data_IF_390842430358
#
_entry.id   IF_390842430358
#
_cell.length_a   1.000
_cell.length_b   1.000
_cell.length_c   1.000
_cell.angle_alpha   90.00
_cell.angle_beta   90.00
_cell.angle_gamma   90.00
#
_symmetry.space_group_name_H-M   'P 1'
#
loop_
_entity.id
_entity.type
_entity.pdbx_description
1 polymer ?
#
# COMPACT_ATOMS: atom_id res chain seq x y z
N UNK A 1 -55.49 6.31 -67.47
CA UNK A 1 -54.67 6.35 -66.22
C UNK A 1 -54.27 7.52 -65.84
N UNK A 2 -54.16 8.06 -65.03
CA UNK A 2 -53.94 9.72 -64.58
C UNK A 2 -52.21 9.27 -63.67
N UNK A 3 -51.48 9.77 -64.63
CA UNK A 3 -49.76 9.90 -64.07
C UNK A 3 -49.32 10.35 -62.53
N UNK A 4 -50.47 11.42 -61.99
CA UNK A 4 -50.05 12.29 -60.75
C UNK A 4 -50.05 11.05 -59.70
N UNK A 5 -49.76 10.20 -59.51
CA UNK A 5 -49.41 10.06 -58.04
C UNK A 5 -47.87 9.00 -57.93
N UNK A 6 -47.19 9.51 -58.80
CA UNK A 6 -45.63 8.95 -58.94
C UNK A 6 -44.66 9.87 -58.20
N UNK A 7 -44.63 11.00 -57.96
CA UNK A 7 -43.73 12.15 -57.36
C UNK A 7 -43.73 11.45 -55.49
N UNK A 8 -45.13 11.58 -54.92
CA UNK A 8 -44.93 11.26 -53.89
C UNK A 8 -43.99 10.09 -53.02
N UNK A 9 -44.02 8.76 -53.90
CA UNK A 9 -43.20 7.81 -53.40
C UNK A 9 -41.54 7.94 -53.50
N UNK A 10 -41.15 8.96 -54.44
CA UNK A 10 -39.91 8.91 -54.63
C UNK A 10 -39.00 10.01 -54.11
N UNK A 11 -40.09 10.68 -53.70
CA UNK A 11 -39.95 11.89 -52.70
C UNK A 11 -39.43 11.39 -51.29
N UNK A 12 -40.05 10.59 -50.20
CA UNK A 12 -39.73 9.86 -49.15
C UNK A 12 -38.63 8.62 -49.37
N UNK A 13 -38.17 8.08 -50.64
CA UNK A 13 -37.66 7.11 -50.78
C UNK A 13 -35.88 7.40 -50.20
N UNK A 14 -35.52 8.52 -51.18
CA UNK A 14 -33.75 9.31 -51.60
C UNK A 14 -33.32 9.50 -49.51
N UNK A 15 -34.29 10.24 -48.45
CA UNK A 15 -33.73 10.32 -47.39
C UNK A 15 -33.56 9.09 -46.53
N UNK A 16 -34.19 8.33 -46.68
CA UNK A 16 -34.00 6.90 -46.31
C UNK A 16 -33.21 6.21 -46.15
N UNK A 17 -32.80 5.76 -47.49
CA UNK A 17 -31.75 5.70 -48.12
C UNK A 17 -30.83 5.67 -47.75
N UNK A 18 -30.38 7.48 -48.23
CA UNK A 18 -29.33 8.14 -47.61
C UNK A 18 -28.82 7.60 -46.25
N UNK A 19 -29.86 8.06 -45.73
CA UNK A 19 -29.41 7.83 -43.74
C UNK A 19 -29.23 6.14 -43.68
N UNK A 20 -29.66 4.95 -44.11
CA UNK A 20 -29.16 4.17 -44.24
C UNK A 20 -27.89 3.32 -44.68
N UNK A 21 -27.36 3.93 -45.63
CA UNK A 21 -26.10 3.92 -46.04
C UNK A 21 -25.28 4.72 -45.53
N UNK A 22 -25.89 5.89 -44.30
CA UNK A 22 -24.72 6.76 -43.93
C UNK A 22 -24.76 6.02 -42.43
N UNK A 23 -25.43 5.88 -42.09
CA UNK A 23 -25.67 4.74 -40.72
C UNK A 23 -24.30 3.60 -40.90
N UNK A 24 -24.53 2.49 -41.92
CA UNK A 24 -24.20 1.48 -42.22
C UNK A 24 -22.67 2.35 -42.57
N UNK A 25 -22.16 2.93 -43.16
CA UNK A 25 -20.49 3.82 -43.49
C UNK A 25 -20.04 3.96 -42.26
N UNK A 26 -21.05 4.49 -41.31
CA UNK A 26 -20.20 5.09 -40.04
C UNK A 26 -20.56 3.78 -39.11
N UNK A 27 -21.05 3.14 -38.95
CA UNK A 27 -21.21 1.46 -38.50
C UNK A 27 -19.80 0.36 -38.33
N UNK A 28 -19.80 0.81 -40.29
CA UNK A 28 -18.47 -0.50 -40.63
C UNK A 28 -17.36 0.79 -40.23
N UNK A 29 -17.28 1.81 -40.09
CA UNK A 29 -15.99 2.61 -39.61
C UNK A 29 -15.71 2.61 -38.08
N UNK A 30 -16.88 2.09 -37.23
CA UNK A 30 -16.93 1.98 -35.56
C UNK A 30 -16.45 0.73 -35.62
N UNK A 31 -17.11 -0.42 -36.63
CA UNK A 31 -16.46 -1.68 -35.99
C UNK A 31 -15.12 -1.66 -36.75
N UNK A 32 -14.64 -1.04 -37.72
CA UNK A 32 -12.56 -1.04 -37.50
C UNK A 32 -12.04 -0.71 -36.97
N UNK A 33 -12.97 0.24 -35.89
CA UNK A 33 -12.23 1.09 -35.20
C UNK A 33 -12.28 0.62 -33.41
N UNK A 34 -12.87 -0.80 -33.22
CA UNK A 34 -13.67 -1.38 -32.53
C UNK A 34 -12.61 -2.92 -32.50
N UNK A 35 -12.28 -3.44 -33.73
CA UNK A 35 -11.41 -4.01 -33.94
C UNK A 35 -9.80 -3.82 -33.62
N UNK A 36 -9.53 -2.77 -34.16
CA UNK A 36 -8.32 -1.79 -33.63
C UNK A 36 -8.04 -1.66 -31.82
N UNK A 37 -9.24 -1.28 -31.69
CA UNK A 37 -9.23 -1.10 -30.02
C UNK A 37 -9.38 -2.79 -28.90
N UNK A 38 -9.94 -3.43 -29.99
CA UNK A 38 -9.84 -4.75 -29.12
C UNK A 38 -8.54 -5.50 -29.42
N UNK A 39 -7.95 -5.33 -30.31
CA UNK A 39 -6.40 -5.77 -30.71
C UNK A 39 -5.64 -5.25 -29.85
N UNK A 40 -5.50 -3.98 -29.65
CA UNK A 40 -4.43 -3.42 -28.81
C UNK A 40 -4.66 -3.62 -27.31
N UNK A 41 -6.19 -3.70 -26.97
CA UNK A 41 -6.42 -4.37 -25.69
C UNK A 41 -5.88 -6.10 -25.28
N UNK A 42 -5.80 -6.62 -26.38
CA UNK A 42 -5.77 -7.81 -26.18
C UNK A 42 -3.77 -7.76 -26.82
N UNK A 43 -3.22 -6.98 -27.53
CA UNK A 43 -1.69 -6.49 -27.37
C UNK A 43 -0.96 -6.49 -25.71
N UNK A 44 -2.26 -5.10 -25.52
CA UNK A 44 -1.41 -4.58 -23.88
C UNK A 44 -1.84 -6.17 -22.79
N UNK A 45 -2.75 -6.58 -22.46
CA UNK A 45 -3.39 -7.87 -21.68
C UNK A 45 -2.12 -8.89 -22.11
N UNK A 46 -1.50 -9.13 -23.20
CA UNK A 46 -0.30 -10.20 -23.83
C UNK A 46 0.90 -9.65 -23.27
N UNK A 47 1.07 -8.21 -23.55
CA UNK A 47 2.51 -7.78 -22.58
C UNK A 47 2.05 -7.84 -20.90
N UNK A 48 1.11 -7.48 -20.36
CA UNK A 48 0.93 -7.52 -18.88
C UNK A 48 1.02 -8.71 -18.44
N UNK A 49 0.50 -9.79 -18.90
CA UNK A 49 0.71 -11.12 -18.64
C UNK A 49 1.95 -11.47 -18.70
N UNK A 50 2.98 -11.44 -19.70
CA UNK A 50 4.29 -11.46 -20.09
C UNK A 50 5.15 -10.49 -18.72
N UNK A 51 4.83 -9.61 -18.06
CA UNK A 51 5.21 -8.60 -17.01
C UNK A 51 5.32 -10.02 -16.27
N UNK A 52 3.73 -10.50 -15.17
CA UNK A 52 3.75 -11.01 -14.76
C UNK A 52 4.05 -12.60 -14.82
N UNK A 53 4.60 -13.34 -15.88
CA UNK A 53 5.23 -14.04 -15.17
C UNK A 53 6.90 -13.82 -15.37
N UNK A 54 6.93 -13.06 -15.41
CA UNK A 54 8.76 -12.59 -15.05
C UNK A 54 9.14 -12.05 -13.40
N UNK A 55 7.54 -11.62 -12.94
CA UNK A 55 7.92 -11.43 -11.19
C UNK A 55 7.98 -12.44 -10.84
N UNK A 56 8.51 -13.08 -9.73
CA UNK A 56 8.87 -14.45 -9.14
C UNK A 56 7.60 -14.38 -8.39
N UNK A 57 6.73 -15.65 -8.17
CA UNK A 57 5.54 -16.05 -7.20
C UNK A 57 5.54 -14.60 -6.41
N UNK A 58 4.95 -14.59 -5.64
CA UNK A 58 4.34 -13.04 -4.79
C UNK A 58 4.59 -13.72 -3.57
N UNK A 59 5.90 -14.26 -2.78
CA UNK A 59 6.31 -14.63 -1.76
C UNK A 59 5.53 -14.00 -0.79
N UNK A 60 3.91 -14.78 -0.18
CA UNK A 60 3.60 -14.74 1.06
C UNK A 60 4.73 -13.83 2.18
N UNK A 61 4.38 -12.40 2.16
CA UNK A 61 5.23 -11.55 3.13
C UNK A 61 4.94 -12.08 4.37
N UNK A 62 5.36 -12.97 5.13
CA UNK A 62 4.71 -13.95 6.59
C UNK A 62 4.44 -12.22 7.24
N UNK A 63 3.81 -11.71 7.66
CA UNK A 63 2.97 -10.34 8.51
C UNK A 63 3.44 -10.27 9.55
N UNK A 64 5.13 -9.92 9.76
CA UNK A 64 5.86 -9.48 10.54
C UNK A 64 5.90 -7.79 9.62
N UNK A 65 5.42 -6.90 10.13
CA UNK A 65 5.70 -5.24 9.60
C UNK A 65 6.75 -5.05 8.60
N UNK A 66 6.21 -4.58 7.39
CA UNK A 66 7.26 -4.35 6.13
C UNK A 66 8.34 -3.25 6.74
N UNK A 67 8.23 -2.46 7.84
CA UNK A 67 9.11 -1.37 7.98
C UNK A 67 10.41 -2.27 8.99
N UNK A 68 11.31 -2.72 8.95
CA UNK A 68 12.73 -2.86 9.37
C UNK A 68 13.94 -1.76 9.06
N UNK A 69 14.29 -1.61 10.67
CA UNK A 69 15.14 -0.66 10.48
C UNK A 69 16.72 -0.81 9.30
N UNK A 70 16.60 -0.08 8.50
CA UNK A 70 17.75 0.07 7.49
C UNK A 70 19.23 -0.05 8.24
N UNK A 71 20.14 -0.14 7.33
CA UNK A 71 21.64 0.08 7.85
C UNK A 71 21.25 1.78 7.96
N UNK A 72 21.45 2.58 7.52
CA UNK A 72 20.83 3.86 8.18
C UNK A 72 20.27 4.15 9.43
N UNK A 73 19.42 3.48 9.53
CA UNK A 73 18.34 3.93 10.67
C UNK A 73 19.01 3.04 11.68
N UNK A 74 19.88 2.09 11.48
CA UNK A 74 20.45 1.42 13.07
C UNK A 74 21.75 2.32 13.60
N UNK A 75 22.75 3.03 12.35
CA UNK A 75 23.57 3.75 13.20
C UNK A 75 23.00 5.11 13.73
N UNK A 76 21.45 5.47 12.75
CA UNK A 76 20.88 6.58 14.22
C UNK A 76 20.29 6.33 15.08
N UNK A 77 19.98 4.79 14.64
CA UNK A 77 19.31 4.42 16.58
C UNK A 77 21.00 4.18 17.32
N UNK A 78 21.74 3.84 17.24
CA UNK A 78 23.20 3.78 17.63
C UNK A 78 23.80 4.95 18.57
N UNK A 79 23.55 6.15 17.55
CA UNK A 79 23.53 7.93 17.70
C UNK A 79 22.82 7.81 19.08
N UNK A 80 21.71 7.72 19.03
CA UNK A 80 20.24 8.16 19.78
C UNK A 80 20.82 7.33 21.27
N UNK A 81 21.45 5.81 20.81
CA UNK A 81 21.06 5.23 22.16
C UNK A 81 19.46 4.44 21.96
N UNK A 82 18.87 4.57 21.18
CA UNK A 82 17.46 4.47 21.00
C UNK A 82 17.12 2.80 21.27
N UNK A 83 18.36 1.42 21.39
CA UNK A 83 17.52 0.66 21.76
C UNK A 83 17.34 0.36 23.02
N UNK A 84 18.31 1.27 23.96
CA UNK A 84 18.03 0.86 25.45
C UNK A 84 16.59 1.78 25.78
N UNK A 85 16.75 3.00 25.11
CA UNK A 85 15.30 3.32 25.21
C UNK A 85 14.48 2.60 24.91
N UNK A 86 14.00 2.59 23.78
CA UNK A 86 13.33 1.30 23.49
C UNK A 86 12.83 0.15 24.29
N UNK A 87 13.86 -0.35 24.52
CA UNK A 87 13.43 -1.41 25.72
C UNK A 87 13.07 -1.00 26.96
N UNK A 88 13.59 0.25 27.34
CA UNK A 88 12.72 1.10 28.96
C UNK A 88 11.48 1.76 29.20
N UNK A 89 11.51 2.00 27.68
CA UNK A 89 9.94 2.47 27.30
C UNK A 89 9.11 1.61 27.33
N UNK A 90 9.17 0.97 26.47
CA UNK A 90 8.73 -0.36 26.25
C UNK A 90 7.87 -1.11 27.39
N UNK A 91 9.11 -1.41 28.34
CA UNK A 91 8.00 -2.03 29.25
C UNK A 91 7.43 -1.14 30.38
N UNK A 92 7.96 0.44 30.31
CA UNK A 92 6.76 1.08 31.13
C UNK A 92 5.46 1.35 30.15
N UNK A 93 5.20 1.09 28.65
CA UNK A 93 4.21 0.77 28.17
C UNK A 93 3.17 0.03 27.77
N UNK A 94 4.22 -1.37 28.27
CA UNK A 94 3.72 -2.64 27.98
C UNK A 94 2.02 -2.35 28.66
N UNK A 95 1.85 -2.37 29.54
CA UNK A 95 0.40 -2.23 30.33
C UNK A 95 -1.00 -1.78 29.37
N UNK A 96 -0.10 -0.39 28.64
CA UNK A 96 -1.33 0.13 27.66
C UNK A 96 -1.16 -0.73 26.49
N UNK A 97 -0.36 -1.19 25.87
CA UNK A 97 -0.64 -1.85 24.63
C UNK A 97 -1.39 -3.75 25.18
N UNK A 98 -1.20 -3.93 26.00
CA UNK A 98 -1.73 -5.21 26.85
C UNK A 98 -3.17 -6.00 25.52
N UNK A 99 -3.74 -5.21 25.51
CA UNK A 99 -5.54 -5.16 24.83
C UNK A 99 -5.20 -4.98 23.49
N UNK A 100 -3.76 -4.37 22.84
CA UNK A 100 -3.57 -4.36 21.39
C UNK A 100 -3.30 -5.59 21.06
N UNK A 101 -4.24 -6.65 20.44
CA UNK A 101 -4.00 -8.14 19.46
C UNK A 101 -3.15 -8.07 18.31
N UNK A 102 -3.50 -6.72 17.91
CA UNK A 102 -3.61 -6.49 16.70
C UNK A 102 -1.83 -5.45 16.08
N UNK A 103 -0.63 -5.92 15.48
CA UNK A 103 0.62 -5.47 15.35
C UNK A 103 0.09 -3.84 14.91
N UNK A 104 -0.46 -3.77 13.73
CA UNK A 104 -0.50 -2.61 13.40
C UNK A 104 -0.96 -1.34 14.34
N UNK A 105 -1.76 -1.73 15.01
CA UNK A 105 -2.47 -1.02 16.11
C UNK A 105 -1.25 -0.29 17.11
N UNK A 106 -0.37 -1.57 17.20
CA UNK A 106 0.99 -1.54 17.90
C UNK A 106 1.96 -0.34 17.48
N UNK A 107 1.73 -0.36 15.84
CA UNK A 107 2.90 1.02 15.24
C UNK A 107 1.81 2.18 15.21
N UNK A 108 0.37 1.90 15.34
CA UNK A 108 -0.45 3.56 15.56
C UNK A 108 0.22 3.80 16.87
N UNK A 109 0.31 3.03 17.81
CA UNK A 109 0.44 3.53 19.35
C UNK A 109 1.91 4.45 19.50
N UNK A 110 2.88 3.36 19.32
CA UNK A 110 4.37 3.64 18.54
C UNK A 110 4.63 4.96 18.08
N UNK A 111 3.54 5.44 16.83
CA UNK A 111 3.88 5.97 16.08
C UNK A 111 3.21 7.86 16.80
N UNK A 112 2.09 7.49 17.65
CA UNK A 112 1.05 8.60 18.00
C UNK A 112 2.71 8.71 19.52
N UNK A 113 2.82 7.69 20.28
CA UNK A 113 3.69 8.43 21.54
C UNK A 113 4.99 9.00 20.71
N UNK A 114 5.80 8.72 20.06
CA UNK A 114 6.97 9.23 19.60
C UNK A 114 6.59 10.33 19.00
N UNK A 115 5.90 10.93 18.34
CA UNK A 115 5.27 12.10 18.42
C UNK A 115 4.96 12.98 18.81
N UNK A 116 4.39 12.94 20.38
CA UNK A 116 3.23 13.41 20.97
C UNK A 116 3.90 13.32 22.57
N UNK A 117 4.32 12.32 23.02
CA UNK A 117 4.69 11.98 24.19
C UNK A 117 6.16 11.95 24.79
N UNK A 118 6.59 11.84 23.78
CA UNK A 118 8.80 11.86 23.44
C UNK A 118 8.96 13.25 24.74
N UNK A 119 9.86 12.89 25.71
CA UNK A 119 10.14 13.73 26.13
C UNK A 119 10.92 14.92 26.32
N UNK A 120 11.46 16.09 26.34
CA UNK A 120 12.12 17.11 25.55
C UNK A 120 13.46 17.11 26.21
N UNK A 121 14.56 16.13 26.57
CA UNK A 121 15.95 15.76 26.86
C UNK A 121 15.87 14.90 25.34
N UNK A 122 15.06 14.13 24.78
CA UNK A 122 14.99 12.77 23.68
C UNK A 122 14.85 13.75 22.43
N UNK A 123 14.12 14.81 22.50
CA UNK A 123 13.73 15.42 21.63
C UNK A 123 14.59 16.43 21.35
N UNK A 124 15.65 17.18 21.84
CA UNK A 124 16.36 17.84 21.86
C UNK A 124 17.57 16.91 21.24
N UNK A 125 17.82 15.29 21.41
CA UNK A 125 18.72 14.50 20.89
C UNK A 125 18.50 14.28 19.55
N UNK A 126 17.25 14.27 19.13
CA UNK A 126 16.34 13.76 18.00
C UNK A 126 16.84 15.23 16.90
N UNK A 127 16.48 16.39 17.58
CA UNK A 127 16.91 17.29 17.14
C UNK A 127 18.53 17.50 16.55
N UNK A 128 19.21 17.27 17.27
CA UNK A 128 20.74 17.41 17.28
C UNK A 128 21.13 16.53 16.44
N UNK A 129 20.58 14.43 16.24
CA UNK A 129 21.01 13.77 15.45
C UNK A 129 20.73 14.16 14.10
N UNK A 130 19.50 14.91 13.99
CA UNK A 130 18.93 15.09 12.95
C UNK A 130 19.83 15.89 11.72
N UNK A 131 20.47 16.72 12.93
CA UNK A 131 21.18 18.34 12.16
C UNK A 131 22.42 17.54 12.09
N UNK A 132 23.09 16.45 12.61
CA UNK A 132 24.75 16.29 12.42
C UNK A 132 24.23 15.51 11.56
N UNK A 133 23.57 14.66 10.79
CA UNK A 133 23.40 13.74 9.75
C UNK A 133 23.15 14.22 8.52
N UNK A 134 22.72 15.90 8.48
CA UNK A 134 21.85 16.64 7.39
C UNK A 134 20.40 15.91 7.05
N UNK A 135 19.42 15.60 7.62
CA UNK A 135 18.17 15.10 7.54
C UNK A 135 17.16 15.64 7.92
N UNK A 136 15.85 14.94 7.92
CA UNK A 136 14.51 15.75 8.55
C UNK A 136 14.70 14.85 10.02
N UNK A 137 14.19 15.65 11.19
CA UNK A 137 13.69 15.15 12.40
C UNK A 137 12.55 13.73 12.45
N UNK A 138 11.72 14.02 11.36
CA UNK A 138 10.94 13.21 11.39
C UNK A 138 11.21 11.55 10.98
N UNK A 139 13.11 11.63 10.54
CA UNK A 139 13.19 10.61 9.95
C UNK A 139 14.00 9.61 10.78
N UNK A 140 14.45 10.57 11.80
CA UNK A 140 14.62 10.26 12.68
C UNK A 140 13.71 9.67 13.99
N UNK A 141 12.42 10.39 13.64
CA UNK A 141 11.25 9.94 14.73
C UNK A 141 10.40 8.80 14.18
N UNK A 142 11.18 7.88 12.80
CA UNK A 142 10.48 7.12 12.19
C UNK A 142 11.71 6.02 12.94
N UNK A 143 12.68 5.74 12.77
CA UNK A 143 13.69 5.30 13.60
C UNK A 143 12.92 4.76 14.77
N UNK A 144 12.88 5.51 15.71
CA UNK A 144 12.15 5.48 17.46
C UNK A 144 11.36 4.69 17.53
N UNK A 145 9.90 5.05 16.39
CA UNK A 145 8.80 4.38 16.34
C UNK A 145 9.32 2.89 16.18
N UNK A 146 9.54 2.40 14.87
CA UNK A 146 10.17 1.30 14.46
C UNK A 146 10.68 0.75 15.41
N UNK A 147 11.77 0.69 16.40
CA UNK A 147 12.31 0.22 17.37
C UNK A 147 11.23 0.17 18.97
N UNK A 148 10.25 1.03 19.12
CA UNK A 148 9.44 1.23 20.01
C UNK A 148 8.16 -0.11 19.52
N UNK A 149 7.98 -0.02 19.07
CA UNK A 149 6.93 -1.10 17.97
C UNK A 149 7.75 -2.66 18.26
N UNK A 150 8.69 -2.63 17.82
CA UNK A 150 9.45 -4.11 18.23
C UNK A 150 9.51 -4.61 19.12
N UNK A 151 10.08 -3.56 20.05
CA UNK A 151 9.88 -4.27 21.62
C UNK A 151 8.68 -4.54 22.20
N UNK A 152 7.72 -3.71 22.21
CA UNK A 152 6.40 -3.62 22.76
C UNK A 152 5.87 -4.77 21.75
N UNK A 153 5.98 -5.43 20.72
CA UNK A 153 5.42 -6.59 19.90
C UNK A 153 6.26 -7.63 20.63
N UNK A 154 7.46 -7.41 20.96
CA UNK A 154 8.57 -8.44 21.49
C UNK A 154 7.89 -9.08 23.35
N UNK A 155 7.31 -7.77 23.87
CA UNK A 155 6.90 -7.99 25.00
C UNK A 155 5.77 -8.92 25.45
N UNK A 156 4.66 -8.28 24.48
CA UNK A 156 2.98 -9.14 24.02
C UNK A 156 3.81 -10.50 23.94
N UNK A 157 4.32 -10.51 22.74
CA UNK A 157 4.97 -12.42 22.62
C UNK A 157 5.26 -13.10 23.66
N UNK A 158 6.04 -12.70 24.46
CA UNK A 158 6.63 -13.24 25.54
C UNK A 158 5.44 -13.27 26.89
N UNK A 159 4.33 -12.16 26.89
CA UNK A 159 3.34 -12.58 27.65
C UNK A 159 2.34 -13.67 27.49
N UNK A 160 2.26 -13.80 25.52
CA UNK A 160 1.48 -14.94 25.23
C UNK A 160 2.24 -16.26 25.33
N UNK A 161 3.00 -16.45 25.46
CA UNK A 161 4.05 -18.07 25.09
C UNK A 161 3.35 -18.67 27.16
N UNK A 162 2.66 -19.34 26.91
CA UNK A 162 2.65 -20.03 28.42
C UNK A 162 3.68 -20.72 28.82
N UNK A 163 4.35 -20.59 29.88
CA UNK A 163 5.13 -21.05 31.03
C UNK A 163 4.32 -23.16 30.64
N UNK A 164 5.26 -23.59 29.10
CA UNK A 164 4.35 -25.12 29.41
C UNK A 164 5.05 -25.74 30.74
N UNK A 165 4.48 -25.52 31.80
CA UNK A 165 5.47 -26.58 32.78
C UNK A 165 5.41 -27.67 32.38
N UNK A 166 6.82 -28.46 32.38
CA UNK A 166 7.58 -29.45 32.60
C UNK A 166 6.83 -30.83 33.21
N UNK A 167 5.42 -31.32 33.28
CA UNK A 167 5.15 -32.34 33.84
C UNK A 167 6.70 -33.40 33.79
N UNK A 168 7.15 -33.08 34.05
CA UNK A 168 8.32 -34.42 34.84
C UNK A 168 7.58 -35.91 34.91
N UNK A 169 7.68 -36.51 33.90
CA UNK A 169 7.26 -38.18 34.46
C UNK A 169 7.53 -38.46 35.97
N UNK A 170 7.07 -38.57 36.40
CA UNK A 170 7.57 -39.66 38.19
C UNK A 170 9.08 -40.81 37.44
#
# INVERSE_FOLDING_TARGET
>A
MPEWLIPTLVALAVPVVGGLLYLAHWMGKVDEHRGAVTAFMDEIRSKLDGIFDRLPPPRTVESKSPLKVTPFGRELAKALQAGDWAVRTARTLANQVKELTEDYRIDEFAKTYVSQELDEVYKDRVRAVAYDHGIDTDAVLVVLRVLLRDELIAIRQRQQTPTVEEELPF
#
